data_IF_375767608099
#
_entry.id   IF_375767608099
#
_cell.length_a   1.000
_cell.length_b   1.000
_cell.length_c   1.000
_cell.angle_alpha   90.00
_cell.angle_beta   90.00
_cell.angle_gamma   90.00
#
_symmetry.space_group_name_H-M   'P 1'
#
loop_
_entity.id
_entity.type
_entity.pdbx_description
1 polymer ?
#
# COMPACT_ATOMS: atom_id res chain seq x y z
N UNK A 1 9.44 -14.50 -7.32
CA UNK A 1 7.45 -13.50 -7.46
C UNK A 1 6.62 -14.49 -6.52
N UNK A 2 5.65 -13.99 -5.54
CA UNK A 2 4.46 -14.95 -5.21
C UNK A 2 3.26 -13.51 -5.35
N UNK A 3 2.75 -14.22 -6.25
CA UNK A 3 1.38 -13.75 -7.84
C UNK A 3 0.47 -13.53 -6.33
N UNK A 4 0.35 -14.17 -4.89
CA UNK A 4 -0.69 -14.56 -4.06
C UNK A 4 -0.35 -12.66 -3.35
N UNK A 5 0.71 -13.06 -3.19
CA UNK A 5 1.00 -12.04 -1.87
C UNK A 5 1.12 -10.36 -2.86
N UNK A 6 1.19 -10.75 -4.07
CA UNK A 6 1.40 -9.62 -4.71
C UNK A 6 0.41 -8.96 -4.65
N UNK A 7 -0.93 -10.03 -5.18
CA UNK A 7 -2.55 -9.80 -5.60
C UNK A 7 -3.05 -8.84 -4.61
N UNK A 8 -2.55 -9.51 -3.65
CA UNK A 8 -2.68 -8.76 -1.98
C UNK A 8 -2.59 -7.19 -1.48
N UNK A 9 -1.16 -6.91 -2.00
CA UNK A 9 -0.97 -5.71 -1.72
C UNK A 9 -1.13 -4.90 -2.70
N UNK A 10 -1.39 -5.20 -4.48
CA UNK A 10 -2.49 -4.80 -5.47
C UNK A 10 -3.52 -4.24 -4.97
N UNK A 11 -4.18 -5.25 -3.97
CA UNK A 11 -5.60 -4.89 -3.90
C UNK A 11 -5.79 -3.99 -3.21
N UNK A 12 -4.97 -3.87 -1.80
CA UNK A 12 -4.73 -2.92 -0.97
C UNK A 12 -4.61 -1.47 -1.37
N UNK A 13 -3.83 -1.49 -1.66
CA UNK A 13 -2.70 -0.27 -2.63
C UNK A 13 -3.49 0.39 -3.39
N UNK A 14 -4.49 -0.25 -4.34
CA UNK A 14 -5.62 0.34 -5.19
C UNK A 14 -6.73 1.12 -3.98
N UNK A 15 -6.78 0.52 -3.00
CA UNK A 15 -8.11 0.68 -2.27
C UNK A 15 -7.95 1.75 -1.24
N UNK A 16 -6.80 2.31 -1.44
CA UNK A 16 -6.49 3.19 -0.58
C UNK A 16 -5.66 4.36 -1.41
N UNK A 17 -5.94 4.38 -2.54
CA UNK A 17 -5.23 5.20 -3.72
C UNK A 17 -3.46 5.62 -3.78
N UNK A 18 -3.18 4.49 -3.39
CA UNK A 18 -2.14 4.49 -3.50
C UNK A 18 -1.30 4.12 -4.82
N UNK A 19 -2.39 2.99 -5.56
CA UNK A 19 -1.74 2.15 -6.61
C UNK A 19 -2.92 2.60 -8.02
N UNK A 20 -2.47 2.76 -8.85
CA UNK A 20 -3.78 2.66 -10.19
C UNK A 20 -4.16 1.29 -10.69
N UNK A 21 -4.99 1.84 -11.87
CA UNK A 21 -5.90 0.58 -12.44
C UNK A 21 -4.61 0.56 -13.20
N UNK A 22 -3.69 1.29 -13.92
CA UNK A 22 -2.86 1.14 -14.79
C UNK A 22 -1.06 0.12 -14.37
N UNK A 23 -0.94 0.61 -12.99
CA UNK A 23 -0.23 -0.72 -12.32
C UNK A 23 -0.19 -1.38 -12.11
N UNK A 24 -1.46 -2.13 -11.89
CA UNK A 24 -2.30 -3.55 -11.52
C UNK A 24 -2.21 -4.07 -13.01
N UNK A 25 -2.42 -3.34 -14.03
CA UNK A 25 -2.44 -3.88 -15.28
C UNK A 25 -0.88 -4.30 -15.78
N UNK A 26 -0.36 -3.40 -15.45
CA UNK A 26 1.91 -3.54 -15.91
C UNK A 26 2.22 -4.72 -15.48
N UNK A 27 1.77 -5.01 -14.09
CA UNK A 27 2.14 -5.83 -12.96
C UNK A 27 1.45 -7.43 -13.86
N UNK A 28 0.54 -7.48 -14.27
CA UNK A 28 -0.23 -8.73 -14.63
C UNK A 28 0.16 -9.00 -16.00
N UNK A 29 0.49 -7.90 -16.83
CA UNK A 29 1.28 -8.19 -18.23
C UNK A 29 2.99 -8.86 -17.58
N UNK A 30 3.51 -8.15 -17.10
CA UNK A 30 4.92 -8.29 -16.63
C UNK A 30 4.83 -9.94 -16.21
N UNK A 31 3.95 -10.49 -14.86
CA UNK A 31 3.56 -11.55 -14.34
C UNK A 31 3.31 -13.16 -15.96
N UNK A 32 2.65 -12.58 -16.87
CA UNK A 32 2.12 -13.10 -18.38
C UNK A 32 3.28 -13.32 -18.65
N UNK A 33 4.53 -12.18 -19.14
CA UNK A 33 5.18 -12.47 -19.83
C UNK A 33 6.50 -13.44 -19.62
N UNK A 34 6.16 -13.54 -18.16
CA UNK A 34 7.23 -14.43 -17.28
C UNK A 34 6.64 -15.97 -17.24
N UNK A 35 5.24 -16.50 -17.27
CA UNK A 35 5.02 -17.63 -17.01
C UNK A 35 4.46 -18.36 -18.50
N UNK A 36 5.12 -19.54 -18.62
CA UNK A 36 4.83 -20.07 -19.84
C UNK A 36 3.30 -20.56 -19.96
N UNK A 37 2.88 -20.28 -18.50
CA UNK A 37 0.81 -20.89 -18.26
C UNK A 37 0.30 -19.75 -17.19
N UNK A 38 0.17 -18.84 -17.90
CA UNK A 38 -0.72 -17.63 -16.74
C UNK A 38 -1.92 -18.11 -16.26
N UNK A 39 -1.97 -17.81 -15.20
CA UNK A 39 -3.55 -17.79 -14.71
C UNK A 39 -4.45 -16.99 -15.18
N UNK A 40 -5.71 -17.80 -15.08
CA UNK A 40 -6.60 -16.90 -16.34
C UNK A 40 -6.98 -16.02 -15.50
N UNK A 41 -6.90 -15.61 -14.45
CA UNK A 41 -7.64 -14.73 -13.60
C UNK A 41 -6.53 -13.33 -13.89
N UNK A 42 -5.24 -13.36 -14.15
CA UNK A 42 -4.03 -12.66 -14.55
C UNK A 42 -4.53 -11.62 -16.02
N UNK A 43 -4.72 -13.33 -16.79
CA UNK A 43 -5.16 -12.51 -18.29
C UNK A 43 -6.25 -11.52 -18.10
N UNK A 44 -7.35 -11.78 -17.18
CA UNK A 44 -8.73 -10.98 -17.24
C UNK A 44 -8.15 -9.66 -16.87
N UNK A 45 -6.93 -9.81 -15.60
CA UNK A 45 -6.85 -8.27 -14.99
C UNK A 45 -6.13 -7.61 -16.22
N UNK A 46 -5.20 -7.87 -17.01
CA UNK A 46 -4.30 -7.34 -18.35
C UNK A 46 -5.21 -6.58 -18.96
N UNK A 47 -6.42 -7.49 -18.72
CA UNK A 47 -7.22 -6.79 -19.46
C UNK A 47 -8.41 -5.74 -19.35
N UNK A 48 -8.40 -5.19 -18.22
CA UNK A 48 -9.15 -4.79 -17.32
C UNK A 48 -8.99 -2.83 -17.31
N UNK A 49 -7.86 -2.53 -18.42
CA UNK A 49 -7.26 -0.96 -18.39
C UNK A 49 -8.66 -0.04 -17.73
N UNK A 50 -9.97 -0.18 -18.26
CA UNK A 50 -11.47 0.61 -18.23
C UNK A 50 -11.79 -0.02 -17.38
N UNK A 51 -12.19 -0.71 -16.34
CA UNK A 51 -13.03 -1.31 -15.34
C UNK A 51 -13.04 -0.86 -14.21
N UNK A 52 -13.68 -0.32 -13.33
CA UNK A 52 -13.81 0.14 -11.93
C UNK A 52 -13.18 -0.26 -10.56
N UNK A 53 -12.80 0.53 -10.30
CA UNK A 53 -11.70 -0.25 -9.10
C UNK A 53 -12.30 -1.29 -8.15
N UNK A 54 -13.66 -0.85 -8.11
CA UNK A 54 -14.63 -1.89 -7.33
C UNK A 54 -14.43 -3.69 -8.01
N UNK A 55 -14.24 -3.69 -9.56
CA UNK A 55 -14.53 -4.68 -10.45
C UNK A 55 -12.97 -5.32 -10.47
N UNK A 56 -11.94 -4.35 -10.29
CA UNK A 56 -10.58 -4.64 -9.94
C UNK A 56 -10.62 -5.68 -8.58
N UNK A 57 -11.04 -4.69 -7.42
CA UNK A 57 -10.63 -5.62 -6.14
C UNK A 57 -10.93 -6.37 -6.31
N UNK A 58 -12.37 -6.91 -6.83
CA UNK A 58 -13.07 -8.58 -7.26
C UNK A 58 -12.01 -9.42 -7.64
N UNK A 59 -11.82 -8.95 -8.92
CA UNK A 59 -10.88 -9.54 -9.73
C UNK A 59 -9.45 -9.74 -9.19
N UNK A 60 -8.76 -9.20 -8.16
CA UNK A 60 -7.57 -9.41 -7.35
C UNK A 60 -7.92 -10.62 -5.85
N UNK A 61 -9.12 -10.36 -5.85
CA UNK A 61 -9.62 -11.28 -4.45
C UNK A 61 -9.55 -12.60 -5.06
N UNK A 62 -10.03 -12.99 -6.32
CA UNK A 62 -9.80 -14.49 -7.24
C UNK A 62 -8.98 -14.93 -6.83
N UNK A 63 -7.67 -13.64 -7.06
CA UNK A 63 -6.42 -14.68 -6.85
C UNK A 63 -5.71 -15.13 -5.14
N UNK A 64 -6.92 -16.51 -5.59
CA UNK A 64 -7.23 -16.72 -3.58
C UNK A 64 -5.77 -17.11 -3.58
N UNK A 65 -5.24 -17.14 -2.10
CA UNK A 65 -3.91 -17.44 -1.43
C UNK A 65 -4.23 -18.04 0.24
N UNK A 66 -3.90 -19.19 0.96
CA UNK A 66 -3.93 -19.50 2.04
C UNK A 66 -2.88 -18.10 2.76
N UNK A 67 -3.35 -17.41 2.96
CA UNK A 67 -2.24 -16.75 3.83
C UNK A 67 -2.54 -16.62 5.15
N UNK A 68 -1.37 -17.83 5.35
CA UNK A 68 -1.24 -17.99 7.06
C UNK A 68 -0.87 -16.44 7.74
N UNK A 69 0.38 -15.52 6.89
CA UNK A 69 0.40 -14.47 7.17
C UNK A 69 -0.13 -13.26 6.46
N UNK A 70 -1.48 -12.77 7.15
CA UNK A 70 -2.33 -11.71 6.25
C UNK A 70 -1.48 -10.15 7.07
N UNK A 71 -0.87 -10.10 7.94
CA UNK A 71 -0.07 -9.09 8.39
C UNK A 71 1.55 -8.93 7.22
N UNK A 72 1.38 -9.36 6.18
CA UNK A 72 2.47 -9.03 5.46
C UNK A 72 2.25 -7.99 4.46
N UNK A 73 1.10 -7.92 3.45
CA UNK A 73 0.56 -6.97 2.83
C UNK A 73 0.67 -5.14 3.81
N UNK A 74 0.04 -4.96 4.66
CA UNK A 74 0.64 -3.78 5.03
C UNK A 74 1.85 -2.92 5.25
N UNK A 75 2.65 -4.11 5.79
CA UNK A 75 4.00 -3.61 6.12
C UNK A 75 4.36 -3.46 4.74
N UNK A 76 4.41 -4.41 3.59
CA UNK A 76 5.08 -3.98 2.16
C UNK A 76 4.17 -2.41 2.05
N UNK A 77 2.75 -2.14 2.36
CA UNK A 77 2.51 -0.76 1.63
C UNK A 77 3.11 0.17 2.51
N UNK A 78 3.34 0.09 3.36
CA UNK A 78 4.31 0.86 4.47
C UNK A 78 5.67 1.41 3.60
N UNK A 79 5.75 0.67 3.91
CA UNK A 79 7.36 0.57 2.40
C UNK A 79 7.31 1.25 1.33
N UNK A 80 6.65 0.59 0.71
CA UNK A 80 6.02 1.50 -0.63
C UNK A 80 5.50 3.17 -0.33
N UNK A 81 4.87 3.58 0.35
CA UNK A 81 4.79 5.18 0.87
C UNK A 81 5.59 5.86 1.39
N UNK A 82 7.03 4.90 1.67
CA UNK A 82 8.51 5.80 2.11
C UNK A 82 8.94 6.65 0.74
N UNK A 83 8.31 5.94 -0.76
CA UNK A 83 8.71 6.38 -1.83
C UNK A 83 7.99 7.69 -2.22
N UNK A 84 7.06 7.86 -2.03
CA UNK A 84 5.93 8.45 -1.75
C UNK A 84 6.26 10.06 -1.84
N UNK A 85 6.80 9.80 -0.22
CA UNK A 85 7.14 10.84 0.95
C UNK A 85 9.02 11.42 0.24
N UNK A 86 8.53 12.59 -0.55
CA UNK A 86 9.55 13.29 -0.95
C UNK A 86 9.83 14.63 -1.04
N UNK A 87 8.88 14.95 -0.67
CA UNK A 87 8.59 16.49 -0.11
C UNK A 87 7.59 16.99 1.19
N UNK A 88 7.84 17.67 1.50
CA UNK A 88 6.79 18.05 2.86
C UNK A 88 5.50 18.39 2.54
N UNK A 89 5.27 18.74 1.53
CA UNK A 89 4.04 18.72 0.76
C UNK A 89 3.45 17.40 0.44
N UNK A 90 4.18 16.24 0.28
CA UNK A 90 3.51 14.64 0.45
C UNK A 90 2.64 14.58 1.72
N UNK A 91 3.14 15.15 2.98
CA UNK A 91 2.56 14.32 4.20
C UNK A 91 1.09 14.32 3.84
N UNK A 92 0.63 15.40 3.70
CA UNK A 92 -1.23 15.36 3.75
C UNK A 92 -1.35 14.16 2.84
N UNK A 93 -1.10 13.67 1.90
CA UNK A 93 -1.27 12.43 0.48
C UNK A 93 -1.15 11.37 0.96
N UNK A 94 0.02 10.92 2.00
CA UNK A 94 1.25 9.79 3.09
C UNK A 94 0.04 9.15 4.00
N UNK A 95 -0.40 10.43 4.83
CA UNK A 95 -1.14 10.19 5.72
C UNK A 95 -2.47 9.59 5.73
N UNK A 96 -3.22 10.22 4.59
CA UNK A 96 -4.75 10.31 4.26
C UNK A 96 -4.33 8.36 3.52
N UNK A 97 -3.43 7.71 2.96
CA UNK A 97 -3.53 6.74 2.76
C UNK A 97 -3.27 5.63 4.23
N UNK A 98 -2.06 5.99 4.55
CA UNK A 98 -1.92 5.75 6.25
C UNK A 98 -3.42 5.25 6.94
N UNK A 99 -3.83 6.26 7.06
CA UNK A 99 -5.20 6.71 7.43
C UNK A 99 -6.19 5.22 7.56
N UNK A 100 -6.31 5.22 5.76
CA UNK A 100 -6.94 4.05 5.30
C UNK A 100 -6.71 2.51 5.37
N UNK A 101 -4.98 2.72 5.89
CA UNK A 101 -4.22 1.35 5.67
C UNK A 101 -5.04 0.95 7.14
N UNK A 102 -5.07 1.41 7.88
CA UNK A 102 -5.83 0.93 9.23
C UNK A 102 -6.97 -0.18 9.21
N UNK A 103 -7.56 -0.17 8.64
CA UNK A 103 -8.73 -1.25 8.14
C UNK A 103 -8.13 -2.72 7.69
N UNK A 104 -7.11 -2.89 7.32
CA UNK A 104 -6.29 -3.83 6.59
C UNK A 104 -5.28 -4.49 7.71
N UNK A 105 -4.75 -3.77 8.82
CA UNK A 105 -4.04 -4.15 9.80
C UNK A 105 -4.59 -5.14 11.04
N UNK A 106 -4.18 -5.72 11.47
CA UNK A 106 -4.54 -7.20 12.08
C UNK A 106 -4.25 -6.11 14.08
N UNK A 107 -5.13 -7.22 14.72
CA UNK A 107 -4.98 -6.82 15.88
C UNK A 107 -3.43 -7.29 16.71
N UNK A 108 -2.52 -7.63 15.78
CA UNK A 108 -0.87 -8.38 15.96
C UNK A 108 -0.60 -6.55 15.81
N UNK A 109 -1.07 -5.75 15.03
CA UNK A 109 -0.36 -4.15 14.61
C UNK A 109 -0.41 -3.42 14.94
N UNK A 110 -1.14 -3.31 16.19
CA UNK A 110 -1.66 -2.43 17.32
C UNK A 110 -0.56 -0.85 17.49
N UNK A 111 0.75 -1.55 17.33
CA UNK A 111 1.44 -0.30 17.63
C UNK A 111 1.90 0.41 16.41
N UNK A 112 1.29 -0.37 15.21
CA UNK A 112 1.27 0.84 14.31
C UNK A 112 0.49 1.28 13.84
N UNK A 113 -0.93 1.27 14.39
CA UNK A 113 -2.01 1.69 14.57
C UNK A 113 -1.83 3.45 15.19
N UNK A 114 -1.42 2.59 16.30
CA UNK A 114 -1.05 3.91 17.50
C UNK A 114 -0.27 4.95 16.57
N UNK A 115 0.87 4.37 16.28
CA UNK A 115 2.09 5.50 15.56
C UNK A 115 1.28 5.76 14.44
N UNK A 116 0.03 5.55 13.57
CA UNK A 116 -0.25 6.22 12.32
C UNK A 116 -1.21 7.25 13.11
N UNK A 117 -2.13 7.08 13.95
CA UNK A 117 -2.76 7.74 14.78
C UNK A 117 -1.62 9.36 15.47
N UNK A 118 -0.93 8.42 16.17
CA UNK A 118 0.00 9.63 16.60
C UNK A 118 1.12 10.72 15.41
N UNK A 119 0.92 10.61 14.24
CA UNK A 119 1.68 11.10 13.28
C UNK A 119 0.62 11.77 12.49
N UNK A 120 -0.77 11.23 12.32
CA UNK A 120 -1.85 11.90 11.77
C UNK A 120 -2.16 13.04 12.73
N UNK A 121 -2.16 12.48 13.91
CA UNK A 121 -2.36 14.17 15.14
C UNK A 121 -1.57 15.29 15.04
N UNK A 122 -0.34 14.57 14.93
CA UNK A 122 1.09 15.66 14.74
C UNK A 122 1.15 16.20 13.83
N UNK A 123 0.58 15.89 12.47
CA UNK A 123 0.76 16.16 11.33
C UNK A 123 -0.66 17.75 11.42
N UNK A 124 -2.00 17.43 11.69
CA UNK A 124 -2.91 18.37 11.88
C UNK A 124 -2.67 19.31 12.51
N UNK A 125 -1.78 19.23 14.16
CA UNK A 125 -1.44 20.13 15.30
C UNK A 125 -0.60 21.27 14.52
N UNK A 126 0.47 20.48 13.54
CA UNK A 126 1.39 21.03 12.64
C UNK A 126 0.40 22.18 11.60
N UNK A 127 0.27 21.82 11.26
CA UNK A 127 -0.38 22.12 10.02
C UNK A 127 -1.72 23.48 10.64
N UNK A 128 -2.11 23.33 11.69
CA UNK A 128 -3.29 24.10 12.09
C UNK A 128 -1.92 25.28 12.91
N UNK A 129 -0.86 25.28 12.98
CA UNK A 129 0.18 26.04 13.47
C UNK A 129 -0.42 26.20 14.90
N UNK A 130 -0.56 25.19 15.45
CA UNK A 130 -1.17 24.59 16.99
C UNK A 130 -0.30 24.15 17.69
N UNK A 131 0.67 22.99 17.15
CA UNK A 131 1.83 22.81 17.86
C UNK A 131 2.97 21.74 16.38
N UNK A 132 4.23 22.10 17.17
CA UNK A 132 5.31 21.62 16.09
C UNK A 132 4.99 22.17 14.98
N UNK A 133 6.13 21.64 13.86
CA UNK A 133 6.49 21.99 12.70
C UNK A 133 5.90 20.98 11.27
N UNK A 134 6.42 21.23 10.39
CA UNK A 134 6.23 20.36 9.17
C UNK A 134 6.76 19.29 9.13
N UNK A 135 8.02 19.99 9.15
CA UNK A 135 9.73 19.69 8.34
C UNK A 135 10.00 18.35 9.96
N UNK A 136 9.51 18.63 11.38
CA UNK A 136 9.18 18.06 12.15
C UNK A 136 8.68 16.31 12.14
N UNK A 137 7.46 16.74 11.65
CA UNK A 137 6.21 15.86 10.97
C UNK A 137 7.01 14.92 9.90
N UNK A 138 7.68 15.78 8.74
CA UNK A 138 8.43 15.11 7.54
C UNK A 138 9.37 13.62 8.41
N UNK A 139 10.20 14.38 9.52
CA UNK A 139 11.12 13.81 9.82
C UNK A 139 10.69 12.35 10.47
N UNK A 140 9.40 12.15 11.56
CA UNK A 140 9.01 11.26 12.38
C UNK A 140 8.27 10.58 11.62
N UNK A 141 7.50 11.08 10.23
CA UNK A 141 7.12 10.01 9.33
C UNK A 141 7.75 9.41 7.97
N UNK A 142 9.06 9.90 7.97
CA UNK A 142 10.20 8.90 7.17
C UNK A 142 11.24 8.21 7.74
N UNK A 143 11.59 8.45 9.08
CA UNK A 143 11.62 7.29 10.64
C UNK A 143 10.92 6.45 10.72
N UNK A 144 9.50 6.88 10.80
CA UNK A 144 8.78 5.33 11.09
C UNK A 144 8.53 4.44 9.54
N UNK A 145 8.25 5.11 8.73
CA UNK A 145 8.39 4.26 7.20
C UNK A 145 9.62 3.92 6.71
N UNK A 146 10.87 4.19 7.18
CA UNK A 146 11.84 3.10 7.27
C UNK A 146 11.91 2.17 7.48
N UNK A 147 11.57 2.06 8.96
CA UNK A 147 11.32 0.53 9.40
C UNK A 147 10.71 -0.56 8.84
N UNK A 148 10.00 -0.07 6.83
CA UNK A 148 8.92 -1.15 6.27
C UNK A 148 9.79 -1.44 5.20
N UNK A 149 10.78 -0.56 4.66
CA UNK A 149 11.62 -1.03 3.86
C UNK A 149 12.11 -1.49 2.67
N UNK A 150 12.40 -2.89 4.23
CA UNK A 150 12.72 -4.03 3.30
C UNK A 150 11.90 -4.92 3.02
N UNK A 151 10.83 -4.92 2.87
CA UNK A 151 9.73 -5.19 3.22
C UNK A 151 9.21 -5.31 1.50
N UNK A 152 9.55 -4.65 1.05
CA UNK A 152 9.22 -3.73 -0.46
C UNK A 152 9.91 -4.54 -1.39
N UNK A 153 10.81 -5.65 -0.97
CA UNK A 153 11.98 -6.47 -1.64
C UNK A 153 10.93 -7.60 -1.91
N UNK A 154 10.06 -8.28 -1.26
CA UNK A 154 8.98 -9.40 -1.86
C UNK A 154 8.50 -9.11 -2.59
N UNK A 155 8.33 -7.99 -3.11
CA UNK A 155 7.63 -8.02 -4.51
C UNK A 155 8.97 -7.77 -5.98
N UNK A 156 9.74 -8.16 -5.72
CA UNK A 156 10.83 -8.37 -6.84
C UNK A 156 10.90 -9.44 -7.26
#
# INVERSE_FOLDING_TARGET
>A
MDIKLNAEVYRIGVSIGLLTVEDIVKWADAVIDQSDAPPYELIELSLSAKKKIDDITLSLMEIRGDFNDNDLPPKIILGLLNEYLNRPEDIASVIEKMDKLIKYLSDSDEWIVMEIHFLSDGYYLAEKNIFGDLKEVHTDLKEFLLHFIDYTKLLS
#
